data_IF_988003303931
#
_entry.id   IF_988003303931
#
_cell.length_a   1.000
_cell.length_b   1.000
_cell.length_c   1.000
_cell.angle_alpha   90.00
_cell.angle_beta   90.00
_cell.angle_gamma   90.00
#
_symmetry.space_group_name_H-M   'P 1'
#
loop_
_entity.id
_entity.type
_entity.pdbx_description
1 polymer ?
#
# COMPACT_ATOMS: atom_id res chain seq x y z
N UNK A 1 4.09 53.92 16.63
CA UNK A 1 3.95 52.61 16.13
C UNK A 1 4.86 51.42 17.57
N UNK A 2 4.14 50.98 18.36
CA UNK A 2 5.04 50.44 19.65
C UNK A 2 5.88 49.63 18.88
N UNK A 3 7.43 49.97 19.51
CA UNK A 3 7.81 48.28 18.97
C UNK A 3 7.82 46.83 19.15
N UNK A 4 7.16 46.82 19.98
CA UNK A 4 6.01 45.09 20.37
C UNK A 4 5.01 45.15 18.80
N UNK A 5 4.66 46.31 18.13
CA UNK A 5 3.99 45.58 16.93
C UNK A 5 5.24 44.85 15.81
N UNK A 6 6.42 45.98 16.20
CA UNK A 6 7.47 45.31 14.93
C UNK A 6 7.65 44.41 15.05
N UNK A 7 8.07 43.34 16.06
CA UNK A 7 7.98 41.99 16.48
C UNK A 7 7.22 41.16 16.36
N UNK A 8 6.00 41.84 16.29
CA UNK A 8 4.78 40.92 16.42
C UNK A 8 4.83 40.09 14.78
N UNK A 9 4.82 40.75 13.95
CA UNK A 9 4.83 40.35 12.55
C UNK A 9 5.71 39.45 11.89
N UNK A 10 7.54 39.72 12.50
CA UNK A 10 8.38 38.75 12.23
C UNK A 10 8.16 37.45 12.71
N UNK A 11 7.75 37.27 14.07
CA UNK A 11 7.22 35.96 14.73
C UNK A 11 6.18 35.16 13.94
N UNK A 12 5.22 36.22 14.00
CA UNK A 12 4.18 35.38 13.22
C UNK A 12 4.34 34.45 11.57
N UNK A 13 5.00 35.43 11.04
CA UNK A 13 6.12 35.12 9.99
C UNK A 13 6.63 33.96 9.89
N UNK A 14 7.30 33.61 11.24
CA UNK A 14 8.20 32.55 11.40
C UNK A 14 7.27 31.49 11.64
N UNK A 15 6.53 31.66 12.72
CA UNK A 15 5.49 30.39 13.13
C UNK A 15 4.44 29.73 11.96
N UNK A 16 3.90 30.62 11.17
CA UNK A 16 3.63 30.39 9.89
C UNK A 16 4.42 29.51 9.08
N UNK A 17 5.57 29.96 9.12
CA UNK A 17 6.53 29.33 8.05
C UNK A 17 6.85 27.39 8.84
N UNK A 18 7.45 27.86 9.73
CA UNK A 18 7.32 26.77 11.01
C UNK A 18 6.43 25.85 10.55
N UNK A 19 5.04 25.90 10.97
CA UNK A 19 3.96 25.36 10.83
C UNK A 19 3.28 24.57 9.25
N UNK A 20 3.86 25.68 8.38
CA UNK A 20 3.45 25.09 7.00
C UNK A 20 4.62 23.64 7.13
N UNK A 21 6.06 24.41 7.14
CA UNK A 21 7.01 22.88 7.00
C UNK A 21 6.98 21.88 7.31
N UNK A 22 6.24 21.83 8.89
CA UNK A 22 5.83 20.85 9.68
C UNK A 22 4.82 19.88 8.99
N UNK A 23 3.73 20.32 8.64
CA UNK A 23 2.05 19.87 8.00
C UNK A 23 2.69 19.39 6.66
N UNK A 24 3.86 19.99 5.94
CA UNK A 24 4.22 19.64 4.44
C UNK A 24 5.71 18.86 4.63
N UNK A 25 5.86 18.57 5.20
CA UNK A 25 7.03 17.92 5.74
C UNK A 25 6.79 16.01 5.46
N UNK A 26 7.90 15.93 4.18
CA UNK A 26 7.59 14.28 4.24
C UNK A 26 7.09 13.19 5.33
N UNK A 27 8.14 13.34 6.99
CA UNK A 27 7.73 12.58 7.96
C UNK A 27 6.12 12.83 8.54
N UNK A 28 4.90 13.76 7.76
CA UNK A 28 3.79 13.68 8.34
C UNK A 28 2.74 13.47 7.26
N UNK A 29 3.20 13.72 5.86
CA UNK A 29 2.65 13.84 4.62
C UNK A 29 2.51 11.70 4.16
N UNK A 30 3.96 11.69 4.18
CA UNK A 30 4.30 9.55 3.83
C UNK A 30 3.56 9.23 5.03
N UNK A 31 3.69 9.11 6.10
CA UNK A 31 2.70 8.13 6.55
C UNK A 31 1.66 8.41 6.85
N UNK A 32 1.12 9.44 6.64
CA UNK A 32 -0.36 9.32 6.39
C UNK A 32 -0.79 8.57 4.92
N UNK A 33 -0.31 9.12 3.65
CA UNK A 33 -0.38 8.17 2.75
C UNK A 33 -0.06 6.78 2.35
N UNK A 34 0.60 6.47 3.38
CA UNK A 34 0.91 4.92 3.49
C UNK A 34 -0.32 4.71 4.17
N UNK A 35 -0.53 5.30 5.17
CA UNK A 35 -1.71 4.58 6.13
C UNK A 35 -3.18 4.38 5.13
N UNK A 36 -3.36 5.24 4.12
CA UNK A 36 -4.16 4.74 2.99
C UNK A 36 -4.11 2.96 2.34
N UNK A 37 -3.03 2.95 2.10
CA UNK A 37 -2.71 1.40 1.45
C UNK A 37 -3.74 0.47 1.84
N UNK A 38 -4.75 0.11 1.15
CA UNK A 38 -5.76 -1.46 1.04
C UNK A 38 -5.42 -2.31 -0.06
N UNK A 39 -6.24 -3.78 0.36
CA UNK A 39 -5.80 -4.23 -0.97
C UNK A 39 -7.78 -4.33 -1.59
N UNK A 40 -7.00 -3.58 -2.47
CA UNK A 40 -8.62 -3.23 -3.35
C UNK A 40 -9.27 -4.77 -3.91
N UNK A 41 -8.35 -5.25 -4.87
CA UNK A 41 -8.81 -6.63 -5.52
C UNK A 41 -7.87 -7.76 -5.81
N UNK A 42 -8.00 -8.77 -5.26
CA UNK A 42 -7.87 -10.65 -6.23
C UNK A 42 -8.26 -10.85 -6.77
N UNK A 43 -7.48 -11.41 -7.76
CA UNK A 43 -7.78 -12.15 -8.87
C UNK A 43 -6.92 -13.49 -8.76
N UNK A 44 -7.96 -14.34 -9.33
CA UNK A 44 -7.09 -15.90 -9.59
C UNK A 44 -7.45 -16.07 -10.54
N UNK A 45 -5.56 -16.60 -11.27
CA UNK A 45 -5.94 -16.99 -12.55
C UNK A 45 -5.05 -18.47 -12.20
N UNK A 46 -5.88 -19.90 -12.43
CA UNK A 46 -5.93 -21.48 -12.71
C UNK A 46 -4.81 -21.24 -14.26
N UNK A 47 -3.45 -21.44 -13.70
CA UNK A 47 -2.56 -21.58 -14.67
C UNK A 47 -2.32 -23.23 -14.88
N UNK A 48 -1.79 -24.42 -16.02
CA UNK A 48 -2.34 -25.66 -15.94
C UNK A 48 -1.49 -25.90 -14.81
N UNK A 49 -2.43 -27.44 -14.49
CA UNK A 49 -2.12 -27.90 -13.54
C UNK A 49 -1.40 -28.25 -12.11
N UNK A 50 -0.57 -27.41 -11.81
CA UNK A 50 -0.20 -27.30 -10.34
C UNK A 50 0.18 -25.65 -10.26
N UNK A 51 -0.01 -24.71 -11.03
CA UNK A 51 0.63 -22.86 -10.61
C UNK A 51 -0.52 -22.57 -10.80
N UNK A 52 -0.87 -21.91 -9.80
CA UNK A 52 -1.94 -20.52 -9.49
C UNK A 52 -1.30 -19.64 -9.87
N UNK A 53 -2.02 -18.58 -9.98
CA UNK A 53 -1.20 -16.89 -10.11
C UNK A 53 -2.39 -16.23 -9.73
N UNK A 54 -1.74 -15.01 -8.29
CA UNK A 54 -2.40 -14.86 -7.75
C UNK A 54 -2.01 -13.28 -8.03
N UNK A 55 -3.09 -12.49 -8.61
CA UNK A 55 -2.84 -11.28 -8.68
C UNK A 55 -3.59 -10.31 -7.63
N UNK A 56 -2.90 -9.41 -7.28
CA UNK A 56 -2.93 -8.58 -5.83
C UNK A 56 -2.82 -7.14 -6.29
N UNK A 57 -4.32 -6.15 -6.02
CA UNK A 57 -4.24 -4.94 -6.38
C UNK A 57 -4.11 -4.32 -5.02
N UNK A 58 -3.53 -3.68 -5.31
CA UNK A 58 -2.78 -2.58 -3.81
C UNK A 58 -3.37 -0.65 -4.56
N UNK A 59 -4.16 -0.65 -3.39
CA UNK A 59 -4.27 0.83 -3.50
C UNK A 59 -4.19 1.84 -2.50
N UNK A 60 -3.20 2.80 -2.87
CA UNK A 60 -2.63 4.07 -1.94
C UNK A 60 -3.41 5.10 -2.46
N UNK A 61 -4.20 5.83 -1.23
CA UNK A 61 -4.81 7.12 -1.83
C UNK A 61 -3.72 8.64 -0.93
N UNK A 62 -3.61 9.08 -1.53
CA UNK A 62 -2.80 10.55 -1.11
C UNK A 62 -3.76 11.74 -0.64
N UNK A 63 -4.38 11.63 0.78
CA UNK A 63 -4.98 12.54 1.36
C UNK A 63 -4.63 14.09 1.59
N UNK A 64 -3.42 14.15 1.01
CA UNK A 64 -3.11 15.33 1.28
C UNK A 64 -3.29 16.94 0.06
N UNK A 65 -2.94 17.57 0.43
CA UNK A 65 -2.67 18.97 -1.08
C UNK A 65 -1.29 19.04 -1.88
N UNK A 66 -0.65 18.36 -1.69
CA UNK A 66 0.87 18.34 -2.30
C UNK A 66 0.86 16.50 -2.99
N UNK A 67 1.91 16.32 -3.99
CA UNK A 67 1.95 15.32 -4.84
C UNK A 67 2.90 14.53 -3.33
N UNK A 68 3.11 13.39 -2.99
CA UNK A 68 3.64 12.50 -2.35
C UNK A 68 4.52 11.28 -3.42
N UNK A 69 5.96 11.12 -3.69
CA UNK A 69 6.81 10.49 -4.03
C UNK A 69 7.18 9.59 -3.31
N UNK A 70 6.95 8.47 -3.07
CA UNK A 70 7.09 7.12 -2.65
C UNK A 70 8.26 6.12 -3.03
N UNK A 71 9.23 6.32 -2.45
CA UNK A 71 10.44 5.41 -3.60
C UNK A 71 11.20 4.47 -2.40
N UNK A 72 11.68 3.36 -3.31
CA UNK A 72 12.38 1.90 -2.47
C UNK A 72 11.20 1.36 -1.93
N UNK A 73 10.04 0.79 -3.05
CA UNK A 73 8.96 0.34 -2.87
C UNK A 73 9.23 -0.88 -2.63
N UNK A 74 8.80 -1.58 -1.60
CA UNK A 74 9.13 -2.91 -0.95
C UNK A 74 8.45 -3.98 -0.65
N UNK A 75 7.61 -4.30 -1.82
CA UNK A 75 6.30 -5.49 -1.55
C UNK A 75 6.05 -6.86 -1.27
N UNK A 76 6.33 -7.60 0.02
CA UNK A 76 6.28 -8.81 0.60
C UNK A 76 4.49 -9.53 0.81
N UNK A 77 4.05 -10.36 0.33
CA UNK A 77 3.16 -10.54 0.25
C UNK A 77 3.05 -12.47 1.02
N UNK A 78 2.24 -12.36 1.69
CA UNK A 78 2.07 -13.39 2.05
C UNK A 78 0.69 -14.07 2.12
N UNK A 79 0.38 -15.45 1.82
CA UNK A 79 -0.47 -15.87 0.94
C UNK A 79 -0.56 -17.37 2.45
N UNK A 80 -2.31 -17.01 3.18
CA UNK A 80 -2.24 -17.49 4.41
C UNK A 80 -1.25 -18.39 4.95
N UNK A 81 -0.37 -17.24 5.56
CA UNK A 81 0.95 -17.21 6.16
C UNK A 81 2.31 -17.49 5.77
N UNK A 82 2.33 -17.85 4.54
CA UNK A 82 3.55 -18.31 3.71
C UNK A 82 3.95 -17.08 2.53
N UNK A 83 5.37 -17.28 3.13
CA UNK A 83 5.63 -15.63 1.89
C UNK A 83 6.09 -16.49 0.73
N UNK A 84 5.18 -16.01 -0.28
CA UNK A 84 5.68 -16.14 -2.08
C UNK A 84 6.76 -15.71 -2.33
N UNK A 85 7.76 -15.35 -2.61
CA UNK A 85 8.65 -14.84 -3.13
C UNK A 85 7.74 -14.18 -4.56
N UNK A 86 7.12 -12.67 -4.50
CA UNK A 86 6.33 -12.10 -5.36
C UNK A 86 7.54 -12.05 -6.69
N UNK A 87 7.21 -12.40 -8.18
CA UNK A 87 7.95 -11.34 -9.29
C UNK A 87 7.37 -9.66 -9.08
N UNK A 88 8.40 -9.45 -7.92
CA UNK A 88 8.53 -7.74 -7.90
C UNK A 88 8.96 -7.06 -9.25
N UNK A 89 7.64 -6.86 -10.23
CA UNK A 89 7.75 -5.95 -10.86
C UNK A 89 8.10 -4.32 -9.58
N UNK A 90 9.06 -4.20 -9.40
CA UNK A 90 9.51 -3.27 -8.11
C UNK A 90 9.47 -1.65 -8.99
N UNK A 91 8.45 -1.33 -9.12
CA UNK A 91 8.83 0.64 -9.45
C UNK A 91 9.69 0.88 -8.40
N UNK A 92 10.99 1.65 -9.24
CA UNK A 92 11.68 1.95 -8.10
C UNK A 92 10.92 3.84 -8.15
N UNK A 93 9.92 3.93 -7.86
CA UNK A 93 9.14 5.04 -7.48
C UNK A 93 7.89 4.79 -7.81
N UNK A 94 6.96 5.81 -6.83
CA UNK A 94 5.46 5.65 -7.17
C UNK A 94 4.97 6.84 -6.93
N UNK A 95 4.59 7.91 -7.93
CA UNK A 95 4.03 9.05 -7.66
C UNK A 95 2.43 9.55 -6.79
N UNK A 96 1.74 9.91 -6.24
CA UNK A 96 0.70 9.85 -6.01
C UNK A 96 0.06 10.93 -5.69
N UNK A 97 -0.52 11.62 -6.86
CA UNK A 97 -1.06 13.31 -6.58
C UNK A 97 -2.30 13.15 -5.60
N UNK A 98 -2.50 14.56 -5.03
CA UNK A 98 -3.05 14.83 -4.56
C UNK A 98 -4.59 14.60 -4.71
N UNK A 99 -5.03 14.11 -3.60
CA UNK A 99 -6.64 13.37 -3.84
C UNK A 99 -6.80 12.39 -4.75
N UNK A 100 -6.17 11.87 -5.06
CA UNK A 100 -5.34 10.74 -5.99
C UNK A 100 -5.32 8.91 -5.80
N UNK A 101 -5.75 8.42 -6.21
CA UNK A 101 -5.54 7.09 -5.63
C UNK A 101 -4.65 6.35 -6.57
N UNK A 102 -3.42 5.49 -6.21
CA UNK A 102 -2.84 4.99 -7.19
C UNK A 102 -2.87 3.13 -7.05
N UNK A 103 -2.89 2.63 -8.03
CA UNK A 103 -3.17 1.45 -8.13
C UNK A 103 -1.44 0.69 -8.08
N UNK A 104 -1.47 -0.40 -7.36
CA UNK A 104 0.37 -1.46 -7.52
C UNK A 104 -0.83 -2.55 -8.06
N UNK A 105 -0.29 -3.29 -8.91
CA UNK A 105 -0.97 -4.55 -9.21
C UNK A 105 0.24 -5.84 -9.12
N UNK A 106 -0.15 -6.83 -8.05
CA UNK A 106 1.37 -7.57 -7.68
C UNK A 106 1.00 -8.56 -8.37
N UNK A 107 1.46 -9.76 -8.81
CA UNK A 107 1.96 -11.18 -9.32
C UNK A 107 2.51 -12.37 -8.60
N UNK A 108 1.69 -13.19 -8.00
CA UNK A 108 2.62 -14.04 -7.39
C UNK A 108 1.90 -15.20 -7.62
N UNK A 109 3.24 -16.46 -8.20
CA UNK A 109 3.10 -17.40 -8.60
C UNK A 109 2.48 -19.19 -7.03
N UNK A 110 1.93 -19.05 -7.09
CA UNK A 110 1.63 -20.15 -5.91
C UNK A 110 1.57 -21.39 -6.25
N UNK A 111 3.03 -21.94 -5.92
CA UNK A 111 3.48 -23.32 -5.84
C UNK A 111 2.56 -24.15 -4.91
N UNK A 112 1.77 -25.65 -5.72
CA UNK A 112 1.25 -26.48 -4.53
C UNK A 112 -0.31 -25.60 -4.44
N UNK A 113 -1.17 -26.18 -3.26
CA UNK A 113 -2.39 -26.35 -3.10
C UNK A 113 -2.32 -25.35 -1.70
N UNK A 114 -1.92 -23.77 -1.31
CA UNK A 114 -1.72 -23.09 -0.43
C UNK A 114 -3.13 -22.70 -0.41
N UNK A 115 -4.70 -23.30 -0.62
CA UNK A 115 -5.57 -22.84 -0.91
C UNK A 115 -6.78 -23.52 0.43
N UNK A 116 -6.98 -22.71 1.26
CA UNK A 116 -7.88 -23.53 1.98
C UNK A 116 -9.16 -24.41 1.09
N UNK A 117 -8.76 -25.79 1.27
CA UNK A 117 -10.09 -26.22 0.31
C UNK A 117 -10.91 -27.05 1.23
N UNK A 118 -12.22 -26.50 1.04
CA UNK A 118 -13.29 -27.65 1.57
C UNK A 118 -14.19 -27.93 0.57
N UNK A 119 -14.32 -29.21 0.09
CA UNK A 119 -15.55 -29.60 -0.94
C UNK A 119 -16.52 -30.25 0.13
N UNK A 120 -17.74 -30.25 -0.43
CA UNK A 120 -19.12 -30.81 -0.07
C UNK A 120 -19.50 -31.94 -1.44
N UNK A 121 -19.13 -31.59 -2.35
CA UNK A 121 -18.58 -32.96 -3.72
C UNK A 121 -19.82 -31.89 -4.31
N UNK A 122 -20.54 -31.26 -3.95
CA UNK A 122 -21.18 -30.00 -5.63
C UNK A 122 -20.09 -28.64 -5.38
N UNK A 123 -19.70 -28.37 -4.47
CA UNK A 123 -18.63 -27.07 -4.61
C UNK A 123 -17.74 -26.96 -3.71
N UNK A 124 -16.87 -25.93 -3.90
CA UNK A 124 -15.14 -26.14 -3.40
C UNK A 124 -15.42 -24.49 -3.06
N UNK A 125 -14.85 -24.42 -1.74
CA UNK A 125 -14.70 -23.22 -1.23
C UNK A 125 -13.26 -23.48 -0.89
N UNK A 126 -12.66 -21.68 -1.43
CA UNK A 126 -11.46 -21.28 -0.90
C UNK A 126 -11.88 -20.41 -0.23
N UNK A 127 -10.52 -20.40 0.74
CA UNK A 127 -10.31 -19.33 1.64
C UNK A 127 -8.99 -18.98 1.25
N UNK A 128 -8.77 -17.68 1.06
CA UNK A 128 -7.55 -16.95 1.05
C UNK A 128 -7.17 -15.92 2.60
N UNK A 129 -6.37 -15.80 2.97
CA UNK A 129 -5.77 -14.88 3.57
C UNK A 129 -4.64 -14.03 3.50
N UNK A 130 -4.73 -12.89 3.14
CA UNK A 130 -3.73 -12.07 2.03
C UNK A 130 -3.23 -10.97 3.43
N UNK A 131 -1.95 -10.65 3.75
CA UNK A 131 -1.33 -9.83 4.18
C UNK A 131 -0.03 -9.24 3.64
N UNK A 132 -0.12 -8.41 3.37
CA UNK A 132 0.93 -7.44 2.45
C UNK A 132 1.36 -6.21 3.51
N UNK A 133 2.93 -7.05 3.40
CA UNK A 133 3.61 -5.87 3.80
C UNK A 133 4.22 -4.71 3.09
N UNK A 134 4.23 -3.54 3.26
CA UNK A 134 4.76 -2.37 1.84
C UNK A 134 5.64 -1.60 2.61
N UNK A 135 6.68 -1.79 2.37
CA UNK A 135 7.74 -1.18 3.00
C UNK A 135 8.51 -0.04 1.20
N UNK A 136 8.35 1.54 1.89
CA UNK A 136 8.61 2.54 1.12
C UNK A 136 9.45 3.70 2.05
N UNK A 137 10.02 4.38 1.16
CA UNK A 137 10.26 5.79 1.76
C UNK A 137 10.21 7.12 0.98
N UNK A 138 10.03 8.27 1.65
CA UNK A 138 9.82 9.47 0.68
C UNK A 138 10.43 10.54 1.06
N UNK A 139 11.49 11.30 0.34
CA UNK A 139 12.57 12.37 0.62
C UNK A 139 11.93 13.35 0.08
N UNK A 140 11.76 14.68 1.01
CA UNK A 140 11.93 15.94 0.57
C UNK A 140 13.00 17.13 1.47
N UNK A 141 13.04 18.04 0.41
CA UNK A 141 14.33 18.79 1.41
C UNK A 141 15.24 18.55 2.27
N UNK A 142 15.86 17.30 1.79
CA UNK A 142 16.96 16.50 2.57
C UNK A 142 16.45 15.37 3.54
N UNK A 143 14.97 16.13 3.83
CA UNK A 143 14.79 14.89 5.15
C UNK A 143 14.15 13.47 4.81
N UNK A 144 14.46 12.15 5.10
CA UNK A 144 14.00 11.10 4.71
C UNK A 144 13.14 10.45 5.30
N UNK A 145 12.20 10.10 5.19
CA UNK A 145 11.01 9.18 5.97
C UNK A 145 10.65 7.74 5.35
N UNK A 146 11.10 6.75 6.15
CA UNK A 146 10.38 5.31 6.02
C UNK A 146 9.69 4.77 6.58
N UNK A 147 8.52 4.01 6.19
CA UNK A 147 7.90 3.45 6.64
C UNK A 147 7.39 1.71 5.97
N UNK A 148 6.79 0.91 7.07
CA UNK A 148 6.48 -0.16 6.93
C UNK A 148 4.87 -0.23 6.96
N UNK A 149 3.69 -0.97 6.26
CA UNK A 149 2.43 -1.21 6.71
C UNK A 149 2.11 -2.07 6.40
N UNK A 150 1.35 -2.93 6.90
CA UNK A 150 0.70 -3.86 7.07
C UNK A 150 -0.91 -3.90 7.35
N UNK A 151 -1.42 -4.69 5.95
CA UNK A 151 -2.34 -4.53 5.47
C UNK A 151 -3.41 -6.06 4.96
N UNK A 152 -4.24 -6.36 5.83
CA UNK A 152 -4.88 -8.02 5.62
C UNK A 152 -5.95 -7.98 5.04
N UNK A 153 -6.32 -8.61 4.16
CA UNK A 153 -7.72 -9.12 3.00
C UNK A 153 -8.46 -10.53 3.22
N UNK A 154 -9.00 -10.94 3.93
CA UNK A 154 -9.40 -12.48 3.83
C UNK A 154 -10.69 -11.90 2.54
N UNK A 155 -10.62 -13.47 2.27
CA UNK A 155 -11.58 -13.48 0.76
C UNK A 155 -11.91 -14.70 0.50
N UNK A 156 -13.17 -15.16 0.61
CA UNK A 156 -13.59 -16.61 0.43
C UNK A 156 -14.43 -16.30 -1.05
N UNK A 157 -14.48 -17.38 -1.77
CA UNK A 157 -14.99 -17.89 -2.65
C UNK A 157 -15.93 -19.21 -3.18
N UNK A 158 -16.70 -19.48 -3.57
CA UNK A 158 -16.93 -20.77 -4.03
C UNK A 158 -17.26 -20.95 -5.57
N UNK A 159 -16.74 -22.18 -6.04
CA UNK A 159 -17.00 -22.77 -7.26
C UNK A 159 -17.62 -23.59 -7.43
N UNK A 160 -18.62 -23.96 -8.43
CA UNK A 160 -19.53 -24.89 -8.74
C UNK A 160 -18.81 -25.63 -9.72
N UNK A 161 -18.81 -27.27 -9.00
CA UNK A 161 -18.25 -28.65 -9.96
C UNK A 161 -19.61 -28.65 -10.77
N UNK A 162 -19.45 -28.34 -12.04
CA UNK A 162 -20.15 -28.53 -12.97
C UNK A 162 -19.80 -30.33 -13.24
N UNK A 163 -20.93 -30.99 -12.73
CA UNK A 163 -21.01 -32.38 -12.91
C UNK A 163 -21.21 -32.70 -14.19
#
# INVERSE_FOLDING_TARGET
>A
MSDKKKLLIPLFAVLVVVTAFILYSPSNLFPRTMKTAEITSIGLHLADGANTILLVGIDIENPSSVPVTITDVDITLLVNGTDYNSLVLSADSITVEPGRTQSIVRMVQLTGSPIGYQSDGSRVHYLLDITAEITGSARSLGLEASRTVTINREMSWFYDILL
#
